data_IF_060253011023
#
_entry.id   IF_060253011023
#
_cell.length_a   1.000
_cell.length_b   1.000
_cell.length_c   1.000
_cell.angle_alpha   90.00
_cell.angle_beta   90.00
_cell.angle_gamma   90.00
#
_symmetry.space_group_name_H-M   'P 1'
#
loop_
_entity.id
_entity.type
_entity.pdbx_description
1 polymer ?
#
# COMPACT_ATOMS: atom_id res chain seq x y z
N UNK A 1 16.90 -39.05 -17.58
CA UNK A 1 15.22 -39.02 -17.32
C UNK A 1 14.57 -38.26 -15.92
N UNK A 2 15.31 -37.90 -14.95
CA UNK A 2 14.87 -37.16 -13.86
C UNK A 2 14.36 -36.02 -14.19
N UNK A 3 14.65 -35.20 -14.84
CA UNK A 3 14.34 -33.73 -14.95
C UNK A 3 13.26 -33.17 -15.56
N UNK A 4 12.47 -34.16 -16.22
CA UNK A 4 11.25 -34.07 -16.63
C UNK A 4 10.13 -34.26 -15.47
N UNK A 5 10.60 -34.95 -14.74
CA UNK A 5 9.39 -34.91 -13.34
C UNK A 5 9.54 -34.05 -12.58
N UNK A 6 10.60 -33.01 -12.06
CA UNK A 6 10.98 -32.43 -11.68
C UNK A 6 10.06 -30.60 -11.80
N UNK A 7 10.18 -30.31 -13.33
CA UNK A 7 10.02 -29.49 -14.28
C UNK A 7 8.03 -29.32 -14.60
N UNK A 8 7.29 -30.73 -14.32
CA UNK A 8 5.99 -30.89 -14.04
C UNK A 8 5.18 -30.56 -13.08
N UNK A 9 6.12 -30.97 -11.98
CA UNK A 9 5.81 -30.58 -10.35
C UNK A 9 5.66 -29.01 -10.73
N UNK A 10 6.91 -28.44 -10.91
CA UNK A 10 7.20 -26.84 -10.73
C UNK A 10 6.18 -26.30 -11.30
N UNK A 11 5.50 -26.41 -12.70
CA UNK A 11 4.41 -26.40 -13.22
C UNK A 11 3.43 -26.05 -12.58
N UNK A 12 2.84 -27.41 -12.07
CA UNK A 12 1.86 -27.60 -11.42
C UNK A 12 1.83 -26.88 -9.94
N UNK A 13 2.68 -26.49 -9.23
CA UNK A 13 2.85 -25.58 -8.45
C UNK A 13 2.78 -24.11 -8.42
N UNK A 14 3.77 -23.86 -9.48
CA UNK A 14 3.18 -22.26 -10.18
C UNK A 14 1.92 -22.10 -10.68
N UNK A 15 1.49 -23.39 -10.94
CA UNK A 15 -0.58 -22.97 -11.74
C UNK A 15 -0.98 -22.87 -10.54
N UNK A 16 -1.19 -23.62 -9.23
CA UNK A 16 -1.71 -23.37 -7.91
C UNK A 16 -1.45 -22.53 -7.67
N UNK A 17 -0.25 -21.37 -7.43
CA UNK A 17 0.10 -20.45 -7.08
C UNK A 17 -0.53 -19.18 -7.12
N UNK A 18 -0.19 -19.13 -8.61
CA UNK A 18 -1.31 -18.05 -9.78
C UNK A 18 -2.51 -18.19 -8.90
N UNK A 19 -3.42 -19.58 -9.37
CA UNK A 19 -4.94 -19.64 -9.27
C UNK A 19 -5.36 -18.95 -7.93
N UNK A 20 -4.69 -19.12 -6.82
CA UNK A 20 -4.59 -18.52 -5.57
C UNK A 20 -4.66 -16.98 -5.25
N UNK A 21 -3.54 -16.75 -6.22
CA UNK A 21 -3.11 -15.24 -6.45
C UNK A 21 -4.62 -14.36 -6.95
N UNK A 22 -5.14 -15.65 -8.09
CA UNK A 22 -5.90 -14.42 -8.54
C UNK A 22 -7.47 -14.38 -8.14
N UNK A 23 -7.62 -15.55 -7.74
CA UNK A 23 -9.01 -15.68 -6.30
C UNK A 23 -8.91 -15.06 -5.33
N UNK A 24 -7.26 -14.66 -4.77
CA UNK A 24 -7.60 -13.30 -3.66
C UNK A 24 -7.48 -12.10 -4.09
N UNK A 25 -6.86 -12.15 -5.35
CA UNK A 25 -7.69 -10.33 -6.14
C UNK A 25 -9.19 -10.09 -6.06
N UNK A 26 -9.51 -11.05 -6.72
CA UNK A 26 -11.18 -11.44 -7.28
C UNK A 26 -11.77 -10.87 -5.72
N UNK A 27 -11.52 -11.39 -5.16
CA UNK A 27 -12.19 -11.24 -3.55
C UNK A 27 -12.08 -10.46 -2.71
N UNK A 28 -10.58 -9.24 -2.84
CA UNK A 28 -10.32 -7.95 -3.08
C UNK A 28 -10.80 -7.45 -3.68
N UNK A 29 -10.62 -7.62 -4.83
CA UNK A 29 -12.30 -6.45 -5.71
C UNK A 29 -13.39 -6.52 -5.40
N UNK A 30 -13.89 -7.26 -4.84
CA UNK A 30 -15.00 -7.43 -4.16
C UNK A 30 -15.32 -6.74 -3.13
N UNK A 31 -14.19 -6.81 -2.33
CA UNK A 31 -14.58 -6.54 -1.11
C UNK A 31 -14.59 -4.91 -1.35
N UNK A 32 -13.60 -4.36 -1.94
CA UNK A 32 -13.43 -2.81 -2.18
C UNK A 32 -14.62 -2.14 -2.75
N UNK A 33 -15.13 -2.84 -3.68
CA UNK A 33 -16.25 -2.05 -4.07
C UNK A 33 -17.87 -2.18 -3.33
N UNK A 34 -18.04 -2.57 -1.86
CA UNK A 34 -18.38 -1.86 -0.59
C UNK A 34 -18.01 -0.96 0.25
N UNK A 35 -16.55 -0.81 -0.39
CA UNK A 35 -15.95 0.66 0.36
C UNK A 35 -16.24 1.87 -0.34
N UNK A 36 -16.60 2.95 0.67
CA UNK A 36 -16.49 4.32 0.19
C UNK A 36 -14.97 4.72 -0.67
N UNK A 37 -14.14 4.28 -1.63
CA UNK A 37 -13.05 4.19 -2.17
C UNK A 37 -13.10 5.47 -3.29
N UNK A 38 -12.40 5.90 -3.59
CA UNK A 38 -12.79 6.92 -4.89
C UNK A 38 -11.64 6.05 -6.18
N UNK A 39 -10.48 5.45 -5.55
CA UNK A 39 -9.95 5.03 -6.61
C UNK A 39 -9.26 3.52 -5.77
N UNK A 40 -8.86 2.54 -6.99
CA UNK A 40 -8.51 1.50 -6.18
C UNK A 40 -7.58 1.19 -7.15
N UNK A 41 -5.87 0.23 -7.35
CA UNK A 41 -5.09 -0.09 -8.17
C UNK A 41 -4.36 -1.13 -7.69
N UNK A 42 -3.72 -2.34 -8.36
CA UNK A 42 -2.72 -3.24 -7.87
C UNK A 42 -1.98 -2.87 -8.74
N UNK A 43 -0.39 -2.61 -7.67
CA UNK A 43 0.91 -2.09 -8.33
C UNK A 43 2.19 -3.05 -7.91
N UNK A 44 3.04 -3.01 -8.53
CA UNK A 44 4.17 -3.11 -8.22
C UNK A 44 4.56 -2.54 -7.30
N UNK A 45 5.05 -3.64 -6.18
CA UNK A 45 5.56 -2.80 -5.17
C UNK A 45 6.88 -2.10 -5.30
N UNK A 46 7.72 -2.53 -6.91
CA UNK A 46 8.78 -1.92 -6.86
C UNK A 46 8.79 -0.68 -7.87
N UNK A 47 7.87 -0.19 -8.10
CA UNK A 47 7.02 1.06 -8.39
C UNK A 47 6.94 2.07 -7.72
N UNK A 48 7.04 1.73 -6.26
CA UNK A 48 6.98 2.58 -5.12
C UNK A 48 8.39 3.49 -4.79
N UNK A 49 7.82 4.94 -5.07
CA UNK A 49 9.20 5.79 -4.66
C UNK A 49 9.43 5.91 -3.30
N UNK A 50 10.74 5.90 -2.63
CA UNK A 50 11.10 6.43 -1.52
C UNK A 50 11.97 7.44 -1.28
N UNK A 51 11.62 8.32 -0.67
CA UNK A 51 12.29 9.65 -0.82
C UNK A 51 12.47 10.43 0.66
N UNK A 52 13.95 10.88 0.99
CA UNK A 52 14.27 11.18 2.36
C UNK A 52 13.81 12.72 2.26
N UNK A 53 13.52 13.81 1.10
CA UNK A 53 12.66 14.51 0.64
C UNK A 53 11.40 14.86 1.38
N UNK A 54 10.43 13.46 0.96
CA UNK A 54 9.36 13.52 1.50
C UNK A 54 9.62 13.51 2.91
N UNK A 55 10.28 12.56 3.81
CA UNK A 55 10.56 12.71 5.17
C UNK A 55 10.97 13.60 5.42
N UNK A 56 11.61 14.70 5.08
CA UNK A 56 11.91 16.09 5.38
C UNK A 56 10.77 16.62 5.51
N UNK A 57 9.60 16.60 4.39
CA UNK A 57 8.42 17.27 5.03
C UNK A 57 7.69 16.84 6.21
N UNK A 58 7.57 15.31 6.38
CA UNK A 58 6.51 15.02 7.51
C UNK A 58 7.63 15.36 9.00
N UNK A 59 8.80 15.94 9.12
CA UNK A 59 9.67 16.25 9.96
C UNK A 59 9.45 17.67 10.33
N UNK A 60 9.39 18.57 9.36
CA UNK A 60 9.54 20.34 9.17
C UNK A 60 7.93 20.74 9.20
N UNK A 61 6.69 20.17 9.04
CA UNK A 61 5.81 20.63 8.41
C UNK A 61 4.74 19.75 8.85
N UNK A 62 4.50 18.83 8.84
CA UNK A 62 3.38 17.33 9.21
C UNK A 62 3.11 17.90 11.09
N UNK A 63 1.82 17.95 11.68
CA UNK A 63 1.04 18.34 12.88
C UNK A 63 1.61 16.95 13.01
N UNK A 64 1.43 15.85 12.72
CA UNK A 64 1.28 14.68 12.66
C UNK A 64 2.83 13.47 13.16
N UNK A 65 3.88 14.51 12.84
CA UNK A 65 5.36 14.09 13.26
C UNK A 65 5.50 13.88 14.76
N UNK A 66 5.16 11.88 14.84
CA UNK A 66 5.91 11.96 16.17
C UNK A 66 4.77 11.19 17.07
N UNK A 67 3.58 11.33 16.73
CA UNK A 67 1.93 11.45 17.10
C UNK A 67 1.54 9.86 16.72
N UNK A 68 2.14 9.16 15.52
CA UNK A 68 1.76 7.98 15.64
C UNK A 68 2.68 7.13 14.90
N UNK A 69 2.63 5.88 15.34
CA UNK A 69 3.10 4.54 15.23
C UNK A 69 3.13 4.24 13.62
N UNK A 70 2.45 4.88 12.57
CA UNK A 70 2.74 4.91 11.13
C UNK A 70 3.41 6.17 11.24
N UNK A 71 3.66 7.28 11.88
CA UNK A 71 4.36 7.81 11.16
C UNK A 71 5.84 8.49 11.78
N UNK A 72 6.23 9.20 10.70
CA UNK A 72 8.14 9.25 11.25
C UNK A 72 8.14 9.76 12.77
N UNK A 73 9.10 9.57 13.79
CA UNK A 73 9.93 8.47 13.35
C UNK A 73 9.48 7.27 13.68
N UNK A 74 8.39 7.03 14.18
CA UNK A 74 7.80 5.61 14.55
C UNK A 74 7.86 4.21 13.35
N UNK A 75 7.51 4.55 12.65
CA UNK A 75 7.33 3.97 11.27
C UNK A 75 8.92 3.35 11.07
N UNK A 76 10.07 3.85 11.15
CA UNK A 76 11.29 3.56 11.19
C UNK A 76 11.55 4.94 9.77
N UNK A 77 13.18 4.42 9.39
CA UNK A 77 13.66 5.17 8.78
C UNK A 77 13.17 4.86 6.96
N UNK A 78 13.15 6.02 6.07
CA UNK A 78 13.07 5.65 4.43
C UNK A 78 13.73 4.16 3.95
N UNK A 79 14.90 4.17 4.16
CA UNK A 79 15.42 2.39 4.15
C UNK A 79 14.40 1.34 4.02
N UNK A 80 14.42 1.22 6.11
CA UNK A 80 13.92 -0.19 6.35
C UNK A 80 12.12 0.22 5.52
N UNK A 81 11.65 1.28 5.40
CA UNK A 81 10.44 1.45 4.26
C UNK A 81 10.32 0.85 3.40
N UNK A 82 11.26 1.43 2.47
CA UNK A 82 11.65 0.48 1.03
C UNK A 82 11.73 -0.68 1.43
N UNK A 83 12.57 -1.13 2.06
CA UNK A 83 12.84 -2.56 2.13
C UNK A 83 11.39 -3.54 2.59
N UNK A 84 11.11 -2.97 3.56
CA UNK A 84 9.69 -3.92 3.94
C UNK A 84 8.77 -3.62 2.92
N UNK A 85 8.26 -2.33 1.85
CA UNK A 85 7.30 -2.84 1.09
C UNK A 85 8.08 -3.35 -0.01
N UNK A 86 9.08 -3.39 -1.06
CA UNK A 86 9.54 -3.88 -1.76
C UNK A 86 9.74 -5.63 -1.23
N UNK A 87 9.63 -5.77 -0.10
CA UNK A 87 9.60 -7.43 0.19
C UNK A 87 8.43 -7.98 -0.35
N UNK A 88 7.50 -7.43 -0.48
CA UNK A 88 5.78 -7.71 -0.95
C UNK A 88 6.08 -8.28 -2.30
N UNK A 89 5.42 -9.24 -2.58
CA UNK A 89 4.93 -9.47 -4.70
C UNK A 89 3.95 -8.58 -4.95
N UNK A 90 3.16 -8.14 -4.03
CA UNK A 90 1.96 -7.02 -4.62
C UNK A 90 1.74 -6.24 -3.52
N UNK A 91 1.33 -5.33 -3.94
CA UNK A 91 0.62 -4.00 -4.00
C UNK A 91 -1.15 -3.49 -3.88
N UNK A 92 -1.65 -3.56 -3.37
CA UNK A 92 -3.09 -2.61 -3.31
C UNK A 92 -3.00 -0.93 -2.57
N UNK A 93 -2.76 0.10 -3.83
CA UNK A 93 -3.19 1.27 -3.85
C UNK A 93 -4.18 1.35 -3.44
N UNK A 94 -4.75 2.54 -2.37
CA UNK A 94 -5.92 2.39 -2.47
C UNK A 94 -6.61 4.33 -2.27
N UNK A 95 -7.22 5.11 -2.51
CA UNK A 95 -7.51 6.34 -2.26
C UNK A 95 -8.79 6.92 -2.05
N UNK A 96 -8.89 7.63 -1.18
CA UNK A 96 -10.70 8.06 -0.64
C UNK A 96 -10.31 9.92 -0.73
N UNK A 97 -11.78 10.24 -1.47
CA UNK A 97 -11.59 11.79 -1.09
C UNK A 97 -12.76 12.13 -0.48
N UNK A 98 -12.26 13.56 0.05
CA UNK A 98 -13.24 14.32 1.28
C UNK A 98 -13.07 16.12 0.42
N UNK A 99 -14.40 16.16 0.46
CA UNK A 99 -14.45 17.62 0.25
C UNK A 99 -14.12 18.38 1.67
N UNK A 100 -13.61 19.32 1.14
CA UNK A 100 -13.67 20.22 2.50
C UNK A 100 -13.79 21.84 1.64
N UNK A 101 -14.42 22.78 2.76
CA UNK A 101 -14.69 24.37 2.17
C UNK A 101 -13.92 25.21 2.07
N UNK A 102 -12.83 25.36 2.88
CA UNK A 102 -11.57 25.81 2.56
C UNK A 102 -10.18 24.69 3.10
N UNK A 103 -9.59 24.50 1.84
CA UNK A 103 -8.33 23.40 1.97
C UNK A 103 -7.59 24.36 2.55
N UNK A 104 -7.34 25.34 2.96
CA UNK A 104 -5.94 26.03 3.83
C UNK A 104 -6.45 25.95 5.16
N UNK A 105 -7.80 25.65 5.51
CA UNK A 105 -8.15 25.66 7.12
C UNK A 105 -8.22 23.87 7.55
N UNK A 106 -6.54 23.84 7.57
CA UNK A 106 -6.06 23.00 8.60
C UNK A 106 -6.67 22.43 9.91
N UNK A 107 -7.32 22.70 10.15
CA UNK A 107 -8.36 22.42 11.19
C UNK A 107 -9.52 21.14 10.66
N UNK A 108 -9.92 22.05 9.82
CA UNK A 108 -11.49 21.52 9.42
C UNK A 108 -10.66 19.96 8.12
N UNK A 109 -9.24 20.51 7.50
CA UNK A 109 -8.91 19.47 6.69
C UNK A 109 -8.52 18.00 7.86
N UNK A 110 -7.90 18.32 8.99
CA UNK A 110 -7.59 17.48 9.97
C UNK A 110 -9.02 16.36 10.61
N UNK A 111 -10.22 17.21 10.85
CA UNK A 111 -11.24 16.59 11.36
C UNK A 111 -11.72 15.62 10.32
N UNK A 112 -11.52 15.33 8.83
CA UNK A 112 -12.34 14.32 8.04
C UNK A 112 -11.42 13.47 7.89
N UNK A 113 -10.28 13.29 9.13
CA UNK A 113 -9.83 11.92 8.73
C UNK A 113 -10.35 10.68 10.15
N UNK A 114 -11.22 11.45 10.87
CA UNK A 114 -11.54 10.51 11.28
C UNK A 114 -12.80 9.15 10.85
N UNK A 115 -13.60 10.56 9.84
CA UNK A 115 -14.36 9.45 8.80
C UNK A 115 -13.70 8.63 7.74
N UNK A 116 -12.99 7.74 7.54
CA UNK A 116 -11.97 7.18 6.70
C UNK A 116 -11.19 6.07 7.69
#
# INVERSE_FOLDING_TARGET
>A
MADCALDVQSAIIRHAVLERLRLNRELLEQRMAELPLYIYDFIDPAELEFSERIRWICESECPMYGKSWACPPGVGTVEQCRKKCHSFENCLLISSIVEVRDIANMEETLATRGDH
#
